data_IF_083817565956
#
_entry.id   IF_083817565956
#
_cell.length_a   1.000
_cell.length_b   1.000
_cell.length_c   1.000
_cell.angle_alpha   90.00
_cell.angle_beta   90.00
_cell.angle_gamma   90.00
#
_symmetry.space_group_name_H-M   'P 1'
#
loop_
_entity.id
_entity.type
_entity.pdbx_description
1 polymer ?
#
# COMPACT_ATOMS: atom_id res chain seq x y z
N UNK A 1 -6.63 18.84 13.64
CA UNK A 1 -7.34 18.67 12.60
C UNK A 1 -6.53 18.66 10.94
N UNK A 2 -6.69 17.60 10.37
CA UNK A 2 -5.85 17.35 9.41
C UNK A 2 -5.99 18.41 7.92
N UNK A 3 -5.28 19.49 7.90
CA UNK A 3 -5.05 20.19 7.25
C UNK A 3 -4.31 20.24 6.16
N UNK A 4 -3.77 19.87 5.10
CA UNK A 4 -3.12 19.83 4.31
C UNK A 4 -2.95 18.06 3.81
N UNK A 5 -3.08 18.22 2.39
CA UNK A 5 -2.98 16.88 2.03
C UNK A 5 -1.78 16.93 0.44
N UNK A 6 -0.32 16.25 1.02
CA UNK A 6 0.80 16.11 0.55
C UNK A 6 0.48 14.70 -0.91
N UNK A 7 1.44 15.59 -1.90
CA UNK A 7 0.73 14.56 -3.32
C UNK A 7 2.53 13.37 -3.57
N UNK A 8 3.29 12.74 -3.60
CA UNK A 8 4.35 12.48 -3.81
C UNK A 8 4.01 11.60 -4.83
N UNK A 9 4.89 11.70 -5.75
CA UNK A 9 5.27 11.67 -7.22
C UNK A 9 6.42 10.90 -7.46
N UNK A 10 6.22 9.96 -7.65
CA UNK A 10 7.75 8.80 -7.51
C UNK A 10 8.06 9.10 -9.07
N UNK A 11 9.12 9.68 -9.60
CA UNK A 11 9.90 9.13 -10.43
C UNK A 11 10.66 7.89 -11.54
N UNK A 12 10.39 7.21 -10.35
CA UNK A 12 10.91 5.78 -10.82
C UNK A 12 10.23 4.76 -9.58
N UNK A 13 11.29 3.86 -9.30
CA UNK A 13 10.86 2.90 -8.29
C UNK A 13 11.24 3.59 -7.13
N UNK A 14 10.18 2.75 -6.11
CA UNK A 14 9.87 3.02 -4.50
C UNK A 14 10.44 1.56 -3.93
N UNK A 15 11.85 2.63 -3.09
CA UNK A 15 12.48 1.38 -2.44
C UNK A 15 11.81 1.18 -0.60
N UNK A 16 11.18 -0.02 -0.61
CA UNK A 16 10.43 0.09 0.80
C UNK A 16 11.62 -0.68 2.22
N UNK A 17 11.67 0.16 3.19
CA UNK A 17 12.99 -0.06 4.27
C UNK A 17 12.25 -1.78 4.51
N UNK A 18 13.06 -2.99 4.18
CA UNK A 18 13.08 -3.83 4.99
C UNK A 18 13.49 -4.31 6.23
N UNK A 19 12.39 -4.83 6.73
CA UNK A 19 12.82 -4.62 8.50
C UNK A 19 14.06 -5.18 8.86
N UNK A 20 14.48 -5.26 10.41
CA UNK A 20 15.93 -5.81 10.76
C UNK A 20 16.07 -6.98 10.42
N UNK A 21 17.43 -6.91 9.90
CA UNK A 21 18.04 -8.21 9.88
C UNK A 21 17.90 -8.87 7.93
N UNK A 22 18.85 -8.85 7.28
CA UNK A 22 19.02 -9.36 5.94
C UNK A 22 20.16 -10.48 6.88
N UNK A 23 19.61 -11.72 7.44
CA UNK A 23 20.33 -13.18 7.38
C UNK A 23 20.54 -13.34 5.91
N UNK A 24 21.22 -14.29 5.46
CA UNK A 24 21.49 -15.24 4.05
C UNK A 24 19.57 -16.02 3.90
N UNK A 25 19.26 -16.39 5.17
CA UNK A 25 18.19 -16.92 5.06
C UNK A 25 17.17 -16.08 4.39
N UNK A 26 16.55 -14.33 4.44
CA UNK A 26 16.03 -13.69 3.76
C UNK A 26 15.87 -13.28 2.45
N UNK A 27 17.07 -13.96 2.22
CA UNK A 27 17.58 -13.52 0.60
C UNK A 27 16.42 -13.66 -0.36
N UNK A 28 15.17 -14.41 -0.52
CA UNK A 28 14.43 -15.13 -0.92
C UNK A 28 12.86 -14.44 -0.81
N UNK A 29 13.27 -13.60 0.66
CA UNK A 29 11.96 -13.19 1.21
C UNK A 29 11.23 -11.51 0.53
N UNK A 30 9.88 -11.70 0.31
CA UNK A 30 9.10 -10.64 0.09
C UNK A 30 9.09 -9.54 1.53
N UNK A 31 9.82 -10.15 2.53
CA UNK A 31 9.69 -10.04 3.82
C UNK A 31 10.49 -8.61 4.35
N UNK A 32 9.54 -7.91 4.16
CA UNK A 32 9.31 -6.27 4.59
C UNK A 32 9.08 -5.27 4.05
N UNK A 33 8.99 -5.06 3.06
CA UNK A 33 8.31 -4.01 1.82
C UNK A 33 6.51 -3.87 2.10
N UNK A 34 7.11 -2.89 3.43
CA UNK A 34 4.82 -2.67 3.20
C UNK A 34 5.37 -1.37 2.47
N UNK A 35 3.91 -1.45 0.82
CA UNK A 35 3.30 -0.34 0.68
C UNK A 35 1.78 -0.18 0.67
N UNK A 36 1.37 0.91 1.07
CA UNK A 36 1.88 1.92 0.89
C UNK A 36 3.03 2.24 2.40
N UNK A 37 4.29 3.27 1.74
CA UNK A 37 5.19 3.48 3.33
C UNK A 37 4.27 4.13 4.42
N UNK A 38 4.83 3.64 5.55
CA UNK A 38 3.75 4.15 7.13
C UNK A 38 4.57 5.23 7.23
N UNK A 39 3.81 5.93 8.14
CA UNK A 39 3.77 7.19 8.67
C UNK A 39 4.82 7.78 8.56
N UNK A 40 5.65 6.91 9.69
CA UNK A 40 7.05 6.91 10.09
C UNK A 40 8.22 6.95 9.17
N UNK A 41 8.17 6.77 7.64
CA UNK A 41 8.58 6.60 6.79
C UNK A 41 8.77 8.05 6.27
N UNK A 42 7.39 8.76 5.71
CA UNK A 42 6.79 9.88 5.19
C UNK A 42 7.40 10.67 6.26
N UNK A 43 7.29 10.91 7.24
CA UNK A 43 7.59 11.56 8.77
C UNK A 43 9.32 11.84 8.76
N UNK A 44 10.00 10.61 8.52
CA UNK A 44 11.37 11.16 8.46
C UNK A 44 12.01 12.06 6.84
N UNK A 45 11.09 11.42 5.51
CA UNK A 45 11.64 11.97 4.45
C UNK A 45 11.06 13.77 4.78
N UNK A 46 9.95 13.95 5.46
CA UNK A 46 9.66 15.24 5.73
C UNK A 46 10.86 16.14 6.67
N UNK A 47 10.84 15.68 7.41
CA UNK A 47 12.13 15.67 8.73
C UNK A 47 12.92 16.20 8.01
N UNK A 48 13.64 15.40 7.00
CA UNK A 48 15.11 15.28 6.56
C UNK A 48 15.14 16.85 5.24
N UNK A 49 13.75 16.77 4.71
CA UNK A 49 13.83 17.91 4.41
C UNK A 49 13.50 19.47 4.71
N UNK A 50 13.36 19.50 6.06
CA UNK A 50 12.49 20.50 7.21
C UNK A 50 12.83 20.16 8.34
N UNK A 51 14.44 20.54 8.53
CA UNK A 51 14.71 19.84 10.17
C UNK A 51 14.11 20.72 11.19
N UNK A 52 13.33 22.02 10.81
CA UNK A 52 13.04 22.60 11.97
C UNK A 52 11.24 22.35 12.02
N UNK A 53 10.99 22.48 13.60
CA UNK A 53 9.23 22.63 14.20
C UNK A 53 8.97 21.26 13.61
N UNK A 54 9.79 20.09 13.63
CA UNK A 54 9.28 18.46 13.24
C UNK A 54 8.46 18.06 14.99
N UNK A 55 8.40 18.90 15.75
CA UNK A 55 7.76 18.30 17.23
C UNK A 55 6.20 18.52 16.75
N UNK A 56 5.91 19.28 15.92
CA UNK A 56 4.30 19.89 16.04
C UNK A 56 3.74 19.03 15.05
N UNK A 57 4.61 18.06 13.90
CA UNK A 57 3.92 17.33 12.63
C UNK A 57 3.24 16.35 12.95
N UNK A 58 2.43 16.23 12.56
CA UNK A 58 1.20 14.93 12.22
C UNK A 58 0.96 14.60 11.16
N UNK A 59 1.53 13.10 10.71
CA UNK A 59 1.20 12.60 9.62
C UNK A 59 0.15 11.39 10.15
N UNK A 60 -0.82 11.36 9.09
CA UNK A 60 -1.84 10.16 9.25
C UNK A 60 -1.72 8.93 8.54
N UNK A 61 -0.43 9.16 7.85
CA UNK A 61 0.00 7.66 6.62
C UNK A 61 0.18 8.40 5.12
N UNK A 62 0.50 7.13 4.93
CA UNK A 62 0.26 7.21 3.35
C UNK A 62 -0.71 6.49 2.58
N UNK A 63 -1.34 6.79 1.55
CA UNK A 63 -2.64 6.17 0.99
C UNK A 63 -2.11 6.40 -1.07
N UNK A 64 -3.31 5.69 -1.16
CA UNK A 64 -2.62 6.05 -2.74
C UNK A 64 -4.13 6.66 -3.46
N UNK A 65 -3.87 7.58 -4.50
CA UNK A 65 -4.98 7.83 -5.67
C UNK A 65 -4.14 8.15 -6.84
N UNK A 66 -5.42 8.43 -7.59
CA UNK A 66 -4.92 8.66 -8.98
C UNK A 66 -4.57 10.27 -8.88
N UNK A 67 -3.29 10.07 -9.53
CA UNK A 67 -2.62 11.59 -9.48
C UNK A 67 -3.84 12.40 -10.50
N UNK A 68 -4.55 12.06 -10.91
CA UNK A 68 -5.63 13.43 -11.89
C UNK A 68 -6.56 13.75 -10.66
N UNK A 69 -7.15 12.71 -9.52
CA UNK A 69 -8.17 13.37 -8.67
C UNK A 69 -7.35 12.69 -7.59
N UNK A 70 -6.27 13.43 -6.76
CA UNK A 70 -5.68 13.21 -5.30
C UNK A 70 -6.28 12.80 -4.61
N UNK A 71 -7.79 14.67 -4.69
CA UNK A 71 -8.32 13.99 -3.51
C UNK A 71 -8.87 13.10 -2.90
N UNK A 72 -9.78 12.23 -4.16
CA UNK A 72 -10.34 11.21 -4.00
C UNK A 72 -9.64 9.79 -3.77
N UNK A 73 -8.61 10.08 -2.35
CA UNK A 73 -7.50 9.09 -2.20
C UNK A 73 -8.19 7.49 -1.45
N UNK A 74 -7.19 6.21 -1.90
CA UNK A 74 -8.20 5.20 -1.75
C UNK A 74 -7.47 4.88 -0.26
N UNK A 75 -8.26 4.96 0.76
CA UNK A 75 -7.92 4.09 2.19
C UNK A 75 -7.95 2.27 2.20
N UNK A 76 -7.43 1.37 2.86
CA UNK A 76 -7.85 0.34 3.40
C UNK A 76 -8.93 0.13 3.42
N UNK A 77 -9.72 -1.12 2.70
CA UNK A 77 -11.51 -1.10 3.33
C UNK A 77 -11.58 -1.88 5.25
N UNK A 78 -12.35 -1.16 5.76
CA UNK A 78 -12.19 -1.51 7.02
C UNK A 78 -12.71 -2.97 6.87
N UNK A 79 -12.37 -3.63 8.09
CA UNK A 79 -12.25 -5.38 8.20
C UNK A 79 -14.39 -5.56 8.15
N UNK A 80 -14.81 -4.65 8.44
CA UNK A 80 -16.24 -4.75 8.39
C UNK A 80 -16.78 -5.22 7.05
N UNK A 81 -16.18 -4.68 6.09
CA UNK A 81 -16.41 -4.75 4.58
C UNK A 81 -16.63 -6.11 4.14
N UNK A 82 -16.94 -6.45 3.59
CA UNK A 82 -16.18 -8.37 2.64
C UNK A 82 -16.35 -8.18 1.42
N UNK A 83 -15.54 -8.14 0.85
CA UNK A 83 -15.16 -8.37 -0.58
C UNK A 83 -14.51 -9.50 -1.14
N UNK A 84 -14.89 -9.91 -1.99
CA UNK A 84 -13.44 -10.75 -3.38
C UNK A 84 -12.64 -9.65 -4.36
N UNK A 85 -11.42 -9.63 -4.21
CA UNK A 85 -10.51 -8.86 -4.98
C UNK A 85 -10.86 -9.14 -5.80
N UNK A 86 -10.70 -8.25 -7.17
CA UNK A 86 -10.26 -8.86 -8.87
C UNK A 86 -8.89 -9.55 -8.42
N UNK A 87 -8.82 -10.58 -9.61
CA UNK A 87 -7.15 -10.86 -10.23
C UNK A 87 -6.57 -9.67 -9.94
N UNK A 88 -5.12 -10.25 -9.46
CA UNK A 88 -3.96 -8.80 -9.75
C UNK A 88 -3.80 -8.45 -11.13
N UNK A 89 -3.87 -7.02 -11.24
CA UNK A 89 -3.27 -6.31 -12.37
C UNK A 89 -5.18 -5.36 -13.06
N UNK A 90 -5.96 -5.55 -12.49
CA UNK A 90 -7.41 -5.12 -13.25
C UNK A 90 -8.15 -4.09 -12.42
N UNK A 91 -7.36 -2.82 -12.73
CA UNK A 91 -8.03 -1.94 -12.58
C UNK A 91 -8.68 -1.17 -14.03
N UNK A 92 -8.81 -1.79 -14.78
CA UNK A 92 -9.55 -2.01 -15.88
C UNK A 92 -10.99 -2.93 -15.96
N UNK A 93 -11.70 -2.78 -15.02
CA UNK A 93 -12.98 -3.37 -14.91
C UNK A 93 -13.75 -2.51 -15.88
N UNK A 94 -14.03 -3.38 -17.01
CA UNK A 94 -15.50 -2.89 -17.76
C UNK A 94 -16.42 -3.30 -16.63
N UNK A 95 -17.13 -2.18 -16.78
CA UNK A 95 -18.41 -2.01 -15.70
C UNK A 95 -19.48 -3.27 -15.10
N UNK A 96 -19.45 -4.07 -15.71
CA UNK A 96 -20.24 -5.15 -15.85
C UNK A 96 -19.60 -6.60 -14.60
N UNK A 97 -18.67 -6.60 -14.08
CA UNK A 97 -17.94 -8.02 -13.23
C UNK A 97 -18.18 -7.46 -11.63
N UNK A 98 -18.82 -8.14 -10.97
CA UNK A 98 -19.51 -8.48 -9.57
C UNK A 98 -17.47 -8.78 -8.57
N UNK A 99 -16.34 -8.44 -9.58
CA UNK A 99 -15.20 -8.02 -8.87
C UNK A 99 -15.10 -7.30 -7.66
N UNK A 100 -14.51 -7.22 -6.70
CA UNK A 100 -14.15 -5.99 -5.61
C UNK A 100 -15.58 -5.93 -5.45
N UNK A 101 -17.11 -6.01 -5.83
CA UNK A 101 -17.91 -5.56 -5.55
C UNK A 101 -18.07 -5.85 -3.80
N UNK A 102 -18.76 -5.07 -2.95
CA UNK A 102 -18.59 -5.44 -1.18
C UNK A 102 -20.09 -6.41 -1.16
N UNK A 103 -20.12 -7.46 -0.80
CA UNK A 103 -20.98 -8.82 -0.86
C UNK A 103 -21.88 -8.79 0.54
N UNK A 104 -21.05 -8.28 1.72
CA UNK A 104 -21.62 -8.40 3.16
C UNK A 104 -20.79 -7.01 4.38
N UNK A 105 -21.46 -6.75 5.03
CA UNK A 105 -21.18 -5.74 5.98
C UNK A 105 -22.08 -6.31 7.16
N UNK A 106 -20.63 -6.59 8.20
CA UNK A 106 -20.42 -6.86 9.09
C UNK A 106 -20.85 -5.52 10.49
N UNK A 107 -21.68 -6.05 11.14
CA UNK A 107 -22.51 -4.90 12.40
C UNK A 107 -21.82 -5.41 13.65
N UNK A 108 -21.36 -5.10 14.42
CA UNK A 108 -20.85 -5.59 16.13
C UNK A 108 -22.78 -5.30 16.70
N UNK A 109 -22.44 -6.55 17.28
CA UNK A 109 -23.87 -6.96 18.45
C UNK A 109 -23.32 -7.98 19.83
N UNK A 110 -23.24 -8.79 19.62
CA UNK A 110 -22.77 -9.82 20.97
C UNK A 110 -21.30 -10.37 19.60
N UNK A 111 -21.47 -10.44 18.46
CA UNK A 111 -20.76 -11.21 17.76
C UNK A 111 -20.47 -10.46 16.56
N UNK A 112 -19.12 -10.22 15.35
CA UNK A 112 -19.53 -9.80 14.01
C UNK A 112 -20.11 -10.65 13.29
N UNK A 113 -21.76 -10.15 13.04
CA UNK A 113 -22.48 -11.33 11.93
C UNK A 113 -23.09 -9.88 10.97
N UNK A 114 -23.83 -10.14 9.93
CA UNK A 114 -24.69 -9.06 8.95
C UNK A 114 -25.87 -8.83 9.79
N UNK A 115 -26.34 -7.75 9.55
CA UNK A 115 -27.60 -7.12 10.23
C UNK A 115 -28.99 -8.13 10.43
N UNK A 116 -28.97 -9.36 9.26
CA UNK A 116 -30.53 -10.23 9.75
C UNK A 116 -29.70 -11.56 10.22
N UNK A 117 -28.25 -11.62 10.77
CA UNK A 117 -27.57 -12.15 11.91
C UNK A 117 -27.51 -14.02 11.15
N UNK A 118 -27.11 -13.87 10.03
CA UNK A 118 -26.57 -14.30 9.20
C UNK A 118 -25.19 -15.02 9.70
N UNK A 119 -24.71 -16.24 9.45
CA UNK A 119 -23.20 -16.65 9.13
C UNK A 119 -22.66 -16.52 7.92
N UNK A 120 -21.96 -15.71 8.28
CA UNK A 120 -21.36 -15.58 6.72
C UNK A 120 -19.70 -16.47 6.63
N UNK A 121 -20.39 -17.36 5.53
CA UNK A 121 -19.38 -18.77 5.21
C UNK A 121 -18.45 -18.13 3.61
N UNK A 122 -17.33 -18.56 3.82
CA UNK A 122 -16.18 -18.03 2.38
C UNK A 122 -14.82 -17.33 2.65
N UNK A 123 -14.06 -17.56 2.01
CA UNK A 123 -13.16 -16.74 1.88
C UNK A 123 -12.95 -15.44 0.98
N UNK A 124 -12.75 -14.21 2.41
CA UNK A 124 -12.67 -12.95 1.64
C UNK A 124 -11.45 -12.10 1.52
N UNK A 125 -11.47 -11.12 0.61
CA UNK A 125 -9.44 -10.87 0.38
C UNK A 125 -9.35 -9.71 1.25
N UNK A 126 -8.14 -9.93 1.90
CA UNK A 126 -7.79 -8.88 2.63
C UNK A 126 -6.30 -8.22 1.84
N UNK A 127 -6.41 -7.14 2.13
CA UNK A 127 -5.64 -5.72 1.09
C UNK A 127 -6.14 -5.53 0.15
N UNK A 128 -7.28 -4.85 0.46
CA UNK A 128 -8.17 -4.43 -0.15
C UNK A 128 -8.27 -2.38 -0.50
N UNK A 129 -9.31 -1.90 -1.02
CA UNK A 129 -8.87 -0.41 -0.58
C UNK A 129 -10.33 0.45 -1.42
N UNK A 130 -10.92 1.01 -0.48
CA UNK A 130 -12.08 2.17 -1.17
C UNK A 130 -11.71 3.18 -1.54
N UNK A 131 -12.45 3.74 -2.12
CA UNK A 131 -12.63 5.42 -2.14
C UNK A 131 -12.38 6.15 -1.13
N UNK A 132 -12.01 7.13 -0.60
CA UNK A 132 -12.34 8.09 0.55
C UNK A 132 -13.78 8.20 0.42
N UNK A 133 -14.48 9.10 -0.67
CA UNK A 133 -15.46 9.40 -0.81
C UNK A 133 -16.79 8.55 -0.81
N UNK A 134 -16.44 6.98 -0.51
CA UNK A 134 -17.09 6.07 -0.54
C UNK A 134 -17.35 5.44 1.02
N UNK A 135 -16.34 5.97 1.91
CA UNK A 135 -16.82 5.63 2.88
C UNK A 135 -17.57 4.84 3.93
N UNK A 136 -18.59 5.82 3.95
CA UNK A 136 -19.49 5.76 4.71
C UNK A 136 -20.86 4.51 4.17
N UNK A 137 -20.59 4.24 2.84
CA UNK A 137 -21.29 3.68 2.30
C UNK A 137 -20.12 2.92 0.69
N UNK A 138 -19.37 2.19 1.04
CA UNK A 138 -18.62 1.32 0.04
C UNK A 138 -19.44 0.08 -0.78
N UNK A 139 -19.63 0.97 -1.76
CA UNK A 139 -20.07 -0.55 -2.73
C UNK A 139 -19.33 -1.55 -3.74
N UNK A 140 -17.72 -1.26 -3.86
CA UNK A 140 -16.53 -1.52 -5.04
C UNK A 140 -15.31 -1.75 -3.76
N UNK A 141 -14.49 -2.46 -3.44
CA UNK A 141 -12.72 -2.44 -3.16
C UNK A 141 -12.10 -2.87 -4.51
N UNK A 142 -11.14 -2.02 -4.20
CA UNK A 142 -10.06 -2.28 -5.25
C UNK A 142 -9.12 -3.26 -4.63
N UNK A 143 -8.18 -4.03 -6.06
CA UNK A 143 -6.85 -4.13 -5.28
C UNK A 143 -5.36 -2.81 -5.26
N UNK A 144 -4.59 -3.52 -4.37
CA UNK A 144 -3.16 -2.93 -3.88
C UNK A 144 -2.88 -2.18 -5.24
N UNK A 145 -2.64 -0.93 -5.84
CA UNK A 145 -1.77 -0.34 -7.01
C UNK A 145 -0.38 -0.99 -7.43
N UNK A 146 -0.30 -1.32 -6.16
CA UNK A 146 1.50 -1.79 -6.38
C UNK A 146 2.00 -3.12 -6.57
N UNK A 147 3.08 -2.46 -7.96
CA UNK A 147 3.85 -4.05 -8.67
C UNK A 147 5.29 -3.58 -7.70
N UNK A 148 5.74 -4.93 -7.30
CA UNK A 148 6.75 -5.66 -7.08
C UNK A 148 7.50 -6.26 -8.01
N UNK A 149 8.80 -5.41 -8.20
CA UNK A 149 9.94 -5.89 -9.44
C UNK A 149 11.01 -6.28 -8.32
N UNK A 150 11.53 -7.57 -8.67
CA UNK A 150 12.63 -8.21 -7.88
C UNK A 150 13.72 -7.41 -8.75
N UNK A 151 14.72 -7.04 -8.21
CA UNK A 151 16.08 -6.39 -8.55
C UNK A 151 17.31 -7.21 -7.74
N UNK A 152 18.44 -7.58 -8.41
CA UNK A 152 18.91 -8.42 -8.12
C UNK A 152 20.49 -7.66 -8.00
N UNK A 153 21.42 -7.53 -6.89
CA UNK A 153 22.21 -6.38 -7.00
C UNK A 153 23.68 -6.81 -6.80
N UNK A 154 24.68 -7.54 -7.65
CA UNK A 154 25.34 -8.29 -7.75
C UNK A 154 26.73 -6.87 -6.99
N UNK A 155 27.33 -7.04 -5.84
CA UNK A 155 28.73 -6.32 -5.92
C UNK A 155 30.00 -6.60 -6.90
N UNK A 156 30.31 -6.51 -7.55
CA UNK A 156 31.80 -6.44 -8.46
C UNK A 156 32.81 -6.43 -7.75
N UNK A 157 33.92 -7.18 -8.02
CA UNK A 157 35.27 -6.99 -7.36
C UNK A 157 35.77 -5.53 -8.10
N UNK A 158 36.70 -4.43 -7.60
CA UNK A 158 37.15 -3.23 -8.01
C UNK A 158 37.13 -3.43 -9.26
N UNK A 159 38.83 -4.06 -9.57
CA UNK A 159 39.72 -4.53 -10.51
C UNK A 159 38.93 -5.64 -11.69
N UNK A 160 38.00 -6.20 -11.21
CA UNK A 160 37.28 -7.44 -11.94
C UNK A 160 35.69 -7.62 -12.42
N UNK A 161 35.86 -7.43 -13.43
CA UNK A 161 34.65 -7.77 -14.14
C UNK A 161 33.90 -9.07 -13.53
N UNK A 162 34.33 -9.16 -12.17
CA UNK A 162 33.80 -10.96 -11.45
C UNK A 162 32.91 -10.58 -10.18
N UNK A 163 31.76 -10.73 -10.11
CA UNK A 163 31.04 -10.94 -9.28
C UNK A 163 31.78 -11.69 -7.52
N UNK A 164 31.65 -10.59 -6.53
CA UNK A 164 32.26 -11.59 -4.68
C UNK A 164 31.38 -12.54 -4.50
N UNK A 165 31.49 -13.33 -4.20
CA UNK A 165 30.94 -14.24 -3.44
C UNK A 165 30.44 -13.80 -2.22
N UNK A 166 29.03 -14.16 -2.19
CA UNK A 166 28.28 -13.59 -0.89
C UNK A 166 27.99 -12.28 -0.85
N UNK A 167 28.07 -11.38 -2.21
CA UNK A 167 27.71 -10.11 -2.00
C UNK A 167 26.95 -9.99 -3.69
N UNK A 168 25.31 -11.11 -3.27
CA UNK A 168 24.34 -10.99 -3.78
C UNK A 168 23.58 -10.27 -3.08
N UNK A 169 22.65 -9.26 -3.77
CA UNK A 169 21.42 -8.60 -2.73
C UNK A 169 20.01 -8.79 -3.34
N UNK A 170 19.24 -9.76 -3.24
CA UNK A 170 17.71 -8.89 -3.46
C UNK A 170 17.03 -8.05 -2.99
N UNK A 171 16.67 -6.88 -4.32
CA UNK A 171 15.49 -5.96 -3.29
C UNK A 171 13.95 -5.81 -4.58
N UNK A 172 12.93 -5.93 -3.61
CA UNK A 172 11.29 -5.90 -3.91
C UNK A 172 11.62 -4.48 -4.59
N UNK A 173 11.98 -3.80 -5.46
CA UNK A 173 11.30 -2.36 -5.64
C UNK A 173 9.70 -2.23 -5.84
N UNK A 174 9.29 -0.99 -5.77
CA UNK A 174 7.64 -1.10 -5.93
C UNK A 174 7.65 0.27 -6.78
N UNK A 175 6.94 -0.19 -7.80
CA UNK A 175 6.48 0.81 -8.87
C UNK A 175 4.67 0.70 -9.01
N UNK A 176 4.08 2.16 -8.41
CA UNK A 176 3.05 2.46 -8.91
C UNK A 176 2.48 2.15 -9.95
N UNK A 177 1.08 1.56 -10.52
CA UNK A 177 0.71 1.91 -12.13
C UNK A 177 0.56 2.87 -11.98
N UNK A 178 0.79 3.48 -13.49
CA UNK A 178 0.93 4.18 -13.79
C UNK A 178 -0.32 5.32 -14.05
N UNK A 179 -0.58 6.86 -13.84
CA UNK A 179 -1.27 7.86 -13.01
C UNK A 179 -1.45 7.83 -11.42
N UNK A 180 -0.52 6.56 -11.02
CA UNK A 180 -1.01 6.86 -9.23
C UNK A 180 0.14 7.61 -9.07
N UNK A 181 0.02 8.48 -7.48
CA UNK A 181 0.38 9.01 -6.59
C UNK A 181 0.34 8.34 -5.01
N UNK A 182 1.40 8.81 -4.34
CA UNK A 182 1.05 8.47 -2.69
C UNK A 182 0.60 9.77 -2.17
N UNK A 183 -0.22 9.84 -1.52
CA UNK A 183 -0.98 10.77 -0.72
C UNK A 183 -0.92 10.61 0.93
N UNK A 184 -0.93 12.06 1.26
CA UNK A 184 -0.97 12.06 2.98
C UNK A 184 -1.16 12.91 3.33
N UNK A 185 -1.90 12.97 4.77
CA UNK A 185 -2.54 13.86 5.53
C UNK A 185 -1.66 14.74 6.58
N UNK A 186 -1.80 15.74 6.56
CA UNK A 186 -0.50 16.49 7.37
C UNK A 186 -1.61 17.34 8.20
N UNK A 187 -1.09 17.60 9.87
CA UNK A 187 -1.55 18.77 10.66
C UNK A 187 -0.62 18.84 11.43
#
# INVERSE_FOLDING_TARGET
MLQYLIIIKPLGFLYGSAGPFLSPENLVGRSGNRFPPTAATVSGLFAHSNPTNIRDLQIAGSFWANSEQPDNFFVPTPFIYLAKKPLANYFQDQENNDNGKIQHTLTWQEKWQEKDGKQIEGKFDRDSWIPINQWYNPQKAYGSPWQYHPHLHPRLLEEQRKVKTGELFLENAVRPVTSRCLSSLFS
#
